data_IF_048393365396
#
_entry.id   IF_048393365396
#
_cell.length_a   1.000
_cell.length_b   1.000
_cell.length_c   1.000
_cell.angle_alpha   90.00
_cell.angle_beta   90.00
_cell.angle_gamma   90.00
#
_symmetry.space_group_name_H-M   'P 1'
#
loop_
_entity.id
_entity.type
_entity.pdbx_description
1 polymer ?
#
# COMPACT_ATOMS: atom_id res chain seq x y z
N UNK A 1 11.48 -10.01 15.90
CA UNK A 1 11.92 -10.62 13.79
C UNK A 1 13.35 -9.86 13.59
N UNK A 2 13.95 -10.55 13.07
CA UNK A 2 15.28 -9.53 12.26
C UNK A 2 15.11 -8.59 11.50
N UNK A 3 15.28 -7.13 11.85
CA UNK A 3 15.00 -6.36 10.49
C UNK A 3 16.03 -6.84 9.88
N UNK A 4 15.04 -7.19 8.58
CA UNK A 4 16.34 -6.66 7.15
C UNK A 4 16.41 -5.53 6.83
N UNK A 5 17.95 -5.29 6.59
CA UNK A 5 17.89 -3.81 6.27
C UNK A 5 16.95 -3.53 4.74
N UNK A 6 16.71 -4.18 3.97
CA UNK A 6 15.68 -4.36 2.86
C UNK A 6 14.87 -5.00 2.92
N UNK A 7 13.54 -4.13 2.35
CA UNK A 7 12.24 -4.90 2.11
C UNK A 7 11.58 -4.70 1.26
N UNK A 8 11.39 -6.10 0.51
CA UNK A 8 11.22 -6.00 -1.29
C UNK A 8 10.05 -5.89 -1.37
N UNK A 9 9.00 -4.99 -2.12
CA UNK A 9 7.83 -4.96 -2.93
C UNK A 9 7.49 -5.68 -3.94
N UNK A 10 7.19 -7.14 -3.71
CA UNK A 10 6.93 -8.04 -4.65
C UNK A 10 5.92 -8.26 -5.28
N UNK A 11 4.76 -7.67 -4.37
CA UNK A 11 3.23 -7.84 -5.05
C UNK A 11 2.65 -6.35 -5.72
N UNK A 12 1.81 -6.45 -6.83
CA UNK A 12 1.70 -5.28 -7.45
C UNK A 12 0.13 -5.27 -7.38
N UNK A 13 -0.80 -4.03 -7.28
CA UNK A 13 -1.74 -3.91 -7.52
C UNK A 13 -2.46 -2.44 -8.37
N UNK A 14 -3.05 -2.76 -9.66
CA UNK A 14 -3.07 -1.80 -10.90
C UNK A 14 -4.69 -1.12 -10.46
N UNK A 15 -4.88 0.33 -10.14
CA UNK A 15 -5.93 0.68 -9.82
C UNK A 15 -6.17 1.77 -10.99
N UNK A 16 -7.49 1.23 -11.98
CA UNK A 16 -7.79 2.04 -12.98
C UNK A 16 -8.08 3.49 -12.41
N UNK A 17 -7.92 4.86 -13.01
CA UNK A 17 -8.51 6.16 -13.31
C UNK A 17 -9.92 5.91 -12.71
N UNK A 18 -10.39 6.78 -11.91
CA UNK A 18 -11.98 7.28 -11.23
C UNK A 18 -12.11 5.62 -10.07
N UNK A 19 -11.01 4.82 -10.03
CA UNK A 19 -12.00 3.97 -9.08
C UNK A 19 -10.86 4.11 -7.84
N UNK A 20 -11.50 3.48 -6.83
CA UNK A 20 -10.84 3.93 -5.72
C UNK A 20 -10.18 2.74 -4.99
N UNK A 21 -9.24 3.01 -3.99
CA UNK A 21 -8.41 2.21 -3.47
C UNK A 21 -8.50 2.48 -1.54
N UNK A 22 -9.05 0.86 -1.09
CA UNK A 22 -9.65 1.20 0.22
C UNK A 22 -8.75 0.13 0.77
N UNK A 23 -7.85 0.33 2.06
CA UNK A 23 -7.07 -0.70 2.22
C UNK A 23 -7.68 -0.80 3.99
N UNK A 24 -8.18 -2.47 4.23
CA UNK A 24 -8.90 -2.38 5.90
C UNK A 24 -7.62 -2.51 6.05
N UNK A 25 -7.25 -1.45 8.34
CA UNK A 25 -6.16 -1.70 8.35
C UNK A 25 -6.92 -1.48 10.05
N UNK A 26 -7.44 -2.96 10.46
CA UNK A 26 -8.22 -3.03 11.75
C UNK A 26 -6.90 -3.89 12.81
N UNK A 27 -5.75 -4.04 12.18
CA UNK A 27 -4.69 -4.51 12.70
C UNK A 27 -3.98 -3.81 13.36
N UNK A 28 -4.12 -2.55 13.67
CA UNK A 28 -3.07 -1.49 14.31
C UNK A 28 -4.17 -0.37 14.95
N UNK A 29 -3.67 0.43 16.24
CA UNK A 29 -4.99 0.84 16.92
C UNK A 29 -5.09 2.51 15.73
N UNK A 30 -4.61 3.55 15.39
CA UNK A 30 -4.25 4.43 14.92
C UNK A 30 -3.43 4.93 13.60
N UNK A 31 -4.25 5.16 12.68
CA UNK A 31 -3.19 6.26 11.48
C UNK A 31 -1.73 7.01 11.96
N UNK A 32 -2.01 7.69 12.79
CA UNK A 32 -0.66 7.93 13.49
C UNK A 32 0.02 7.14 13.55
N UNK A 33 0.41 5.72 13.67
CA UNK A 33 1.10 4.84 13.71
C UNK A 33 1.91 4.50 12.13
N UNK A 34 1.34 4.76 10.94
CA UNK A 34 1.80 4.82 9.75
C UNK A 34 2.82 6.11 9.59
N UNK A 35 4.06 5.54 9.59
CA UNK A 35 5.50 6.33 8.87
C UNK A 35 4.79 6.84 7.54
N UNK A 36 4.69 7.86 6.51
CA UNK A 36 4.59 8.29 5.10
C UNK A 36 5.66 8.83 5.17
N UNK A 37 6.70 8.66 3.78
CA UNK A 37 7.34 9.43 3.10
C UNK A 37 7.34 9.88 1.97
N UNK A 38 6.88 11.27 1.19
CA UNK A 38 6.63 11.70 -0.14
C UNK A 38 7.88 11.65 -0.61
N UNK A 39 8.08 10.68 -1.90
CA UNK A 39 9.32 10.77 -2.65
C UNK A 39 9.39 11.74 -3.61
N UNK A 40 8.33 11.85 -4.33
CA UNK A 40 7.70 12.56 -5.25
C UNK A 40 6.42 13.12 -5.41
N UNK A 41 5.93 14.68 -5.53
CA UNK A 41 4.68 15.14 -5.53
C UNK A 41 4.47 16.18 -6.66
N UNK A 42 3.62 15.91 -7.81
CA UNK A 42 3.53 17.32 -8.63
C UNK A 42 2.14 16.64 -9.12
N UNK A 43 0.98 17.77 -9.93
CA UNK A 43 -0.34 17.62 -10.00
C UNK A 43 -0.21 16.01 -10.81
N UNK A 44 0.36 15.80 -11.91
CA UNK A 44 -0.01 14.59 -12.33
C UNK A 44 0.63 13.08 -11.68
N UNK A 45 1.49 13.69 -10.91
CA UNK A 45 2.73 12.37 -10.82
C UNK A 45 3.11 12.48 -9.13
N UNK A 46 3.05 11.27 -8.48
CA UNK A 46 2.63 10.86 -7.20
C UNK A 46 3.70 9.71 -6.69
N UNK A 47 4.38 9.82 -5.72
CA UNK A 47 5.50 8.68 -4.83
C UNK A 47 5.39 8.55 -3.95
N UNK A 48 4.51 7.66 -3.38
CA UNK A 48 4.43 7.83 -1.62
C UNK A 48 4.79 6.52 -1.19
N UNK A 49 5.87 6.97 -0.27
CA UNK A 49 5.94 5.37 0.18
C UNK A 49 5.15 5.21 2.11
N UNK A 50 4.52 4.38 2.46
CA UNK A 50 3.76 4.01 3.42
C UNK A 50 4.47 3.05 4.05
N UNK A 51 4.80 3.29 5.74
CA UNK A 51 5.16 2.12 6.13
C UNK A 51 4.54 2.34 7.16
N UNK A 52 3.89 0.95 7.46
CA UNK A 52 2.35 0.36 8.39
C UNK A 52 3.43 -0.28 9.84
N UNK A 53 2.73 -0.34 10.89
CA UNK A 53 2.56 -1.40 11.74
C UNK A 53 3.12 -2.38 11.47
N UNK A 54 3.69 -4.08 11.97
CA UNK A 54 4.00 -4.89 12.24
C UNK A 54 4.36 -5.65 10.78
N UNK A 55 5.46 -4.38 9.95
CA UNK A 55 6.26 -4.62 8.68
C UNK A 55 5.56 -4.69 7.43
N UNK A 56 4.36 -4.09 7.11
CA UNK A 56 3.52 -4.20 6.49
C UNK A 56 4.06 -2.52 5.67
N UNK A 57 4.40 -2.67 4.14
CA UNK A 57 4.86 -1.66 3.89
C UNK A 57 4.42 -1.55 1.97
N UNK A 58 4.02 -0.28 1.96
CA UNK A 58 2.99 -0.18 0.01
C UNK A 58 3.84 1.43 -0.35
N UNK A 59 3.94 0.78 -1.49
CA UNK A 59 4.69 1.82 -1.84
C UNK A 59 3.68 2.34 -3.24
N UNK A 60 3.52 3.55 -3.84
CA UNK A 60 2.11 4.25 -4.37
C UNK A 60 3.05 4.70 -5.44
N UNK A 61 2.88 4.45 -6.52
CA UNK A 61 3.39 5.51 -7.58
C UNK A 61 2.02 5.39 -8.57
N UNK A 62 1.78 7.10 -8.70
CA UNK A 62 0.35 7.49 -9.49
C UNK A 62 0.96 8.27 -10.74
N UNK A 63 0.11 7.75 -11.44
CA UNK A 63 -0.03 8.99 -12.82
C UNK A 63 -0.88 9.25 -13.38
N UNK A 64 -0.68 9.49 -14.97
CA UNK A 64 -2.27 10.10 -15.23
C UNK A 64 -2.74 8.36 -16.02
N UNK A 65 -2.20 7.25 -15.75
CA UNK A 65 -2.71 6.22 -16.38
C UNK A 65 -3.45 5.22 -15.30
N UNK A 66 -2.92 5.77 -13.93
CA UNK A 66 -3.50 5.10 -12.67
C UNK A 66 -2.86 5.02 -11.54
N UNK A 67 -3.07 4.33 -10.75
CA UNK A 67 -2.59 3.96 -9.58
C UNK A 67 -1.42 2.62 -9.47
N UNK A 68 -0.44 2.19 -9.22
CA UNK A 68 0.39 1.01 -9.52
C UNK A 68 0.62 1.19 -7.20
N UNK A 69 -0.06 0.35 -7.03
CA UNK A 69 0.32 -0.35 -5.37
C UNK A 69 1.31 -1.81 -5.57
N UNK A 70 2.68 -0.95 -4.67
CA UNK A 70 3.34 -1.91 -4.52
C UNK A 70 3.89 -2.55 -3.42
N UNK A 71 3.92 -3.75 -2.66
CA UNK A 71 3.61 -4.01 -1.67
C UNK A 71 4.97 -5.40 -0.80
N UNK A 72 4.72 -5.20 0.45
CA UNK A 72 5.69 -6.72 0.65
C UNK A 72 4.94 -7.83 1.02
N UNK A 73 3.17 -7.96 1.35
CA UNK A 73 2.69 -8.71 1.38
C UNK A 73 1.33 -8.39 0.43
N UNK A 74 0.74 -10.24 -0.32
CA UNK A 74 -0.13 -9.54 -1.21
C UNK A 74 -1.29 -8.55 -0.63
N UNK A 75 -2.21 -8.59 -1.43
CA UNK A 75 -3.37 -7.59 -0.83
C UNK A 75 -4.51 -8.68 -1.89
N UNK A 76 -5.94 -8.92 -1.29
CA UNK A 76 -6.69 -9.61 -1.82
C UNK A 76 -7.70 -8.46 -1.32
N UNK A 77 -8.81 -8.19 -3.02
CA UNK A 77 -10.06 -7.88 -3.01
C UNK A 77 -10.87 -8.46 -2.24
N UNK A 78 -11.35 -8.13 -1.11
CA UNK A 78 -13.08 -9.07 -0.87
C UNK A 78 -13.70 -9.41 -1.75
N UNK A 79 -13.97 -10.38 -2.21
CA UNK A 79 -15.65 -10.71 -3.02
C UNK A 79 -16.60 -9.69 -2.59
N UNK A 80 -17.56 -9.38 -3.94
CA UNK A 80 -18.60 -8.09 -3.32
C UNK A 80 -18.25 -6.50 -2.48
N UNK A 81 -16.90 -6.20 -2.14
CA UNK A 81 -16.60 -5.49 -1.36
C UNK A 81 -15.66 -4.44 -1.86
N UNK A 82 -16.12 -3.39 -2.01
CA UNK A 82 -15.07 -2.09 -2.51
C UNK A 82 -13.44 -2.10 -1.54
N UNK A 83 -12.70 -2.93 -1.19
CA UNK A 83 -12.23 -3.29 0.02
C UNK A 83 -11.01 -4.04 -0.32
N UNK A 84 -9.30 -3.95 0.23
CA UNK A 84 -7.94 -4.80 0.13
C UNK A 84 -8.07 -5.01 1.46
N UNK A 85 -7.69 -6.05 1.77
CA UNK A 85 -6.74 -6.67 2.94
C UNK A 85 -5.65 -7.14 2.71
N UNK A 86 -5.08 -7.12 3.54
CA UNK A 86 -3.47 -7.73 3.55
C UNK A 86 -3.53 -9.13 3.81
N UNK A 87 -2.38 -9.88 2.95
CA UNK A 87 -2.77 -11.30 3.46
C UNK A 87 -1.69 -11.78 4.17
N UNK A 88 -1.49 -12.22 5.07
CA UNK A 88 -0.48 -12.54 6.20
C UNK A 88 -0.21 -13.95 5.84
N UNK A 89 1.68 -14.10 6.01
CA UNK A 89 2.05 -15.21 6.31
C UNK A 89 1.46 -15.81 7.68
N UNK A 90 0.36 -16.82 7.99
CA UNK A 90 0.73 -17.26 9.25
C UNK A 90 2.03 -17.43 9.54
#
# INVERSE_FOLDING_TARGET
>A
MNQSIITTLVYETKVSIGSYFHLVTDWFASDQEIKTVIIDQDHVYSKILSLYPNGFVMYLEQDQDGSIYRTNYPLIQAKDADYYTVQWDD
#
